data_IF_401303410933
#
_entry.id   IF_401303410933
#
_cell.length_a   1.000
_cell.length_b   1.000
_cell.length_c   1.000
_cell.angle_alpha   90.00
_cell.angle_beta   90.00
_cell.angle_gamma   90.00
#
_symmetry.space_group_name_H-M   'P 1'
#
loop_
_entity.id
_entity.type
_entity.pdbx_description
1 polymer ?
#
# COMPACT_ATOMS: atom_id res chain seq x y z
N UNK A 1 31.54 10.23 33.94
CA UNK A 1 30.40 9.30 33.68
C UNK A 1 29.68 10.16 32.66
N UNK A 2 30.00 9.75 31.40
CA UNK A 2 29.30 10.82 30.33
C UNK A 2 28.70 8.99 29.29
N UNK A 3 26.78 9.62 29.73
CA UNK A 3 25.89 8.65 28.46
C UNK A 3 25.90 9.23 27.31
N UNK A 4 26.51 7.79 26.73
CA UNK A 4 26.70 7.70 25.31
C UNK A 4 24.98 7.71 24.46
N UNK A 5 24.24 8.56 24.31
CA UNK A 5 23.49 8.41 23.54
C UNK A 5 23.76 7.58 21.96
N UNK A 6 23.48 6.42 21.85
CA UNK A 6 22.79 6.00 20.94
C UNK A 6 22.19 6.41 20.19
N UNK A 7 22.54 7.60 19.12
CA UNK A 7 21.41 8.02 17.80
C UNK A 7 21.23 6.58 17.26
N UNK A 8 19.94 5.79 17.26
CA UNK A 8 19.66 5.26 15.97
C UNK A 8 19.95 5.35 14.51
N UNK A 9 20.58 5.67 13.75
CA UNK A 9 20.85 6.53 12.37
C UNK A 9 19.53 5.46 11.76
N UNK A 10 18.96 6.00 10.55
CA UNK A 10 17.90 5.79 9.76
C UNK A 10 18.73 4.88 8.96
N UNK A 11 18.08 3.85 8.81
CA UNK A 11 18.77 2.39 7.97
C UNK A 11 18.29 3.00 6.52
N UNK A 12 19.49 3.45 5.95
CA UNK A 12 19.30 3.97 4.76
C UNK A 12 19.67 2.76 3.76
N UNK A 13 18.29 2.44 3.21
CA UNK A 13 17.90 1.26 2.28
C UNK A 13 19.36 1.41 1.11
N UNK A 14 20.41 1.17 0.96
CA UNK A 14 21.01 0.68 -0.22
C UNK A 14 20.17 0.41 -1.42
N UNK A 15 20.26 0.95 -2.15
CA UNK A 15 19.72 0.20 -3.62
C UNK A 15 20.20 -0.69 -4.12
N UNK A 16 20.03 -2.22 -3.63
CA UNK A 16 20.57 -3.35 -3.90
C UNK A 16 20.53 -3.36 -5.54
N UNK A 17 21.63 -3.70 -6.16
CA UNK A 17 22.30 -3.96 -7.56
C UNK A 17 21.17 -4.99 -8.31
N UNK A 18 20.38 -5.58 -7.46
CA UNK A 18 18.67 -6.19 -8.32
C UNK A 18 17.69 -5.93 -8.31
N UNK A 19 17.32 -4.62 -7.79
CA UNK A 19 16.59 -4.44 -7.83
C UNK A 19 15.74 -3.84 -9.69
N UNK A 20 14.23 -4.13 -9.81
CA UNK A 20 14.03 -4.05 -10.79
C UNK A 20 13.76 -2.51 -10.81
N UNK A 21 14.19 -1.36 -11.34
CA UNK A 21 13.52 -0.11 -11.06
C UNK A 21 12.26 0.41 -11.58
N UNK A 22 11.54 -0.62 -12.82
CA UNK A 22 10.01 -0.16 -13.24
C UNK A 22 9.47 -0.69 -12.15
N UNK A 23 9.84 -2.19 -11.73
CA UNK A 23 8.72 -2.97 -10.98
C UNK A 23 8.67 -1.63 -9.61
N UNK A 24 9.86 -1.61 -9.10
CA UNK A 24 9.83 -0.39 -7.98
C UNK A 24 9.06 1.00 -8.06
N UNK A 25 9.36 1.45 -9.12
CA UNK A 25 8.31 2.60 -9.52
C UNK A 25 6.38 2.52 -9.42
N UNK A 26 6.44 1.19 -10.28
CA UNK A 26 5.46 0.37 -10.08
C UNK A 26 4.77 0.17 -8.61
N UNK A 27 5.29 -0.19 -7.88
CA UNK A 27 4.95 -0.05 -6.53
C UNK A 27 4.96 0.98 -5.68
N UNK A 28 5.74 2.20 -6.12
CA UNK A 28 5.09 3.19 -5.23
C UNK A 28 4.13 3.79 -5.49
N UNK A 29 4.00 3.62 -6.88
CA UNK A 29 2.44 4.44 -7.42
C UNK A 29 1.17 3.90 -6.71
N UNK A 30 1.75 2.13 -6.63
CA UNK A 30 0.46 1.56 -5.35
C UNK A 30 0.38 2.49 -4.11
N UNK A 31 1.58 2.78 -3.42
CA UNK A 31 1.55 2.94 -2.09
C UNK A 31 1.27 4.38 -1.66
N UNK A 32 0.88 5.61 -3.64
CA UNK A 32 0.81 6.58 -3.52
C UNK A 32 -0.78 6.75 -2.95
N UNK A 33 -1.66 5.75 -3.15
CA UNK A 33 -3.11 5.91 -2.45
C UNK A 33 -3.17 5.95 -1.31
N UNK A 34 -3.84 6.69 -0.91
CA UNK A 34 -3.95 6.95 0.78
C UNK A 34 -5.27 7.23 0.98
N UNK A 35 -5.23 6.41 2.18
CA UNK A 35 -6.84 6.80 2.90
C UNK A 35 -7.38 7.70 3.14
N UNK A 36 -8.54 8.30 2.20
CA UNK A 36 -8.94 9.32 2.50
C UNK A 36 -9.11 9.69 1.09
N UNK A 37 -7.72 9.64 0.27
CA UNK A 37 -7.83 10.05 -1.38
C UNK A 37 -7.75 9.20 -2.12
N UNK A 38 -9.30 8.38 -2.76
CA UNK A 38 -9.35 7.16 -3.42
C UNK A 38 -8.89 7.63 -5.20
N UNK A 39 -8.61 8.68 -5.24
CA UNK A 39 -8.31 8.93 -6.97
C UNK A 39 -7.21 9.90 -6.97
N UNK A 40 -6.60 9.50 -8.02
CA UNK A 40 -5.37 10.82 -8.24
C UNK A 40 -5.06 10.62 -9.83
N UNK A 41 -4.63 11.78 -10.45
CA UNK A 41 -4.27 12.16 -12.35
C UNK A 41 -2.92 11.65 -12.36
N UNK A 42 -2.75 11.07 -13.49
CA UNK A 42 -1.06 11.01 -13.65
C UNK A 42 -0.04 12.07 -13.21
N UNK A 43 -0.89 13.46 -13.67
CA UNK A 43 -0.26 14.53 -13.28
C UNK A 43 0.46 14.72 -11.70
N UNK A 44 -0.72 14.62 -10.79
CA UNK A 44 -0.09 14.84 -9.56
C UNK A 44 0.73 13.46 -9.07
N UNK A 45 0.38 12.23 -9.52
CA UNK A 45 1.20 10.88 -9.42
C UNK A 45 2.51 11.24 -10.23
N UNK A 46 2.74 11.80 -11.31
CA UNK A 46 4.48 12.40 -11.63
C UNK A 46 4.81 13.11 -11.13
N UNK A 47 4.24 13.98 -10.08
CA UNK A 47 5.00 15.14 -9.44
C UNK A 47 5.18 14.73 -8.00
N UNK A 48 4.50 13.48 -7.20
CA UNK A 48 5.04 12.79 -6.53
C UNK A 48 6.30 12.31 -6.69
N UNK A 49 6.10 11.21 -7.55
CA UNK A 49 6.88 10.54 -7.65
C UNK A 49 8.77 11.07 -8.11
N UNK A 50 8.75 12.43 -8.62
CA UNK A 50 9.24 13.31 -8.84
C UNK A 50 10.05 12.42 -10.54
N UNK A 51 8.77 11.88 -11.48
CA UNK A 51 8.89 11.54 -12.56
C UNK A 51 8.61 11.67 -13.96
N UNK A 52 9.03 11.59 -15.09
CA UNK A 52 8.25 12.64 -16.39
C UNK A 52 6.91 11.82 -16.72
N UNK A 53 6.09 13.13 -17.18
CA UNK A 53 4.41 12.30 -17.29
C UNK A 53 4.90 10.94 -18.54
N UNK A 54 5.47 11.12 -19.51
CA UNK A 54 5.44 10.25 -20.07
C UNK A 54 5.81 8.14 -19.65
N UNK A 55 6.76 8.50 -18.78
CA UNK A 55 7.29 7.39 -18.04
C UNK A 55 6.27 7.02 -16.96
N UNK A 56 5.85 8.12 -15.95
CA UNK A 56 4.35 7.73 -15.24
C UNK A 56 2.92 6.90 -15.85
N UNK A 57 2.57 7.40 -17.12
CA UNK A 57 1.80 7.29 -18.07
C UNK A 57 2.00 5.27 -18.53
N UNK A 58 3.06 5.26 -18.54
CA UNK A 58 3.53 3.74 -19.08
C UNK A 58 3.61 2.84 -17.66
N UNK A 59 3.60 3.56 -16.85
CA UNK A 59 3.32 2.53 -15.17
C UNK A 59 2.24 2.18 -15.10
N UNK A 60 1.02 3.98 -15.35
CA UNK A 60 -0.26 3.18 -14.77
C UNK A 60 -1.26 2.91 -16.31
N UNK A 61 -0.71 2.42 -17.63
CA UNK A 61 -1.20 1.68 -18.79
C UNK A 61 -1.07 -0.02 -18.25
N UNK A 62 0.39 0.22 -17.65
CA UNK A 62 0.75 -1.43 -17.12
C UNK A 62 -0.14 -1.63 -15.87
N UNK A 63 -0.21 -1.31 -14.84
CA UNK A 63 -0.95 -1.24 -13.82
C UNK A 63 -2.98 -1.59 -13.65
N UNK A 64 -3.34 -0.75 -15.52
CA UNK A 64 -4.59 -0.72 -15.83
C UNK A 64 -4.69 -2.13 -15.78
N UNK A 65 -3.41 -2.57 -17.06
CA UNK A 65 -3.75 -3.87 -17.78
C UNK A 65 -3.92 -5.29 -16.99
N UNK A 66 -2.94 -4.41 -15.88
CA UNK A 66 -3.23 -6.02 -14.57
C UNK A 66 -4.35 -5.83 -13.44
N UNK A 67 -5.25 -5.05 -13.88
CA UNK A 67 -6.32 -4.47 -12.93
C UNK A 67 -6.07 -3.96 -11.16
N UNK A 68 -4.86 -3.74 -11.26
CA UNK A 68 -4.32 -3.22 -10.00
C UNK A 68 -4.87 -1.27 -9.62
N UNK A 69 -4.92 -0.75 -10.90
CA UNK A 69 -5.91 0.53 -11.10
C UNK A 69 -6.71 0.53 -12.18
N UNK A 70 -7.44 1.26 -12.11
CA UNK A 70 -8.67 1.61 -13.03
C UNK A 70 -8.59 2.92 -13.42
N UNK A 71 -8.42 4.08 -14.29
CA UNK A 71 -8.98 4.53 -15.13
C UNK A 71 -10.98 5.47 -14.61
N UNK A 72 -11.42 6.34 -14.28
CA UNK A 72 -12.34 6.54 -14.10
C UNK A 72 -12.86 7.24 -15.36
N UNK A 73 -13.95 6.67 -15.87
CA UNK A 73 -14.61 6.78 -17.37
C UNK A 73 -14.65 8.79 -17.37
N UNK A 74 -14.50 9.32 -18.53
CA UNK A 74 -14.43 10.38 -18.37
C UNK A 74 -13.76 11.32 -18.03
N UNK A 75 -12.46 10.68 -17.38
CA UNK A 75 -11.80 11.75 -16.28
C UNK A 75 -10.39 10.92 -16.28
N UNK A 76 -9.38 12.13 -16.05
CA UNK A 76 -8.02 11.94 -16.34
C UNK A 76 -7.48 11.15 -15.19
N UNK A 77 -8.32 10.55 -13.93
CA UNK A 77 -7.91 9.89 -12.62
C UNK A 77 -8.17 8.45 -12.54
N UNK A 78 -7.13 8.39 -11.63
CA UNK A 78 -6.92 6.72 -11.51
C UNK A 78 -7.43 6.15 -10.14
N UNK A 79 -7.78 4.61 -9.58
CA UNK A 79 -8.41 4.37 -8.26
C UNK A 79 -7.55 3.29 -8.76
N UNK A 80 -7.53 2.84 -7.19
CA UNK A 80 -7.08 1.10 -6.81
C UNK A 80 -8.38 0.58 -7.57
N UNK A 81 -7.99 -1.14 -8.06
CA UNK A 81 -9.16 -1.64 -8.68
C UNK A 81 -9.19 -2.99 -8.40
N UNK A 82 -9.83 -3.89 -8.53
CA UNK A 82 -10.21 -5.18 -7.82
C UNK A 82 -9.06 -6.27 -7.60
N UNK A 83 -8.13 -6.16 -8.53
CA UNK A 83 -6.76 -7.18 -7.83
C UNK A 83 -6.04 -6.45 -6.85
N UNK A 84 -6.14 -5.37 -6.48
CA UNK A 84 -5.68 -4.70 -5.03
C UNK A 84 -6.41 -5.41 -4.23
N UNK A 85 -7.57 -5.10 -3.93
CA UNK A 85 -8.53 -5.66 -3.07
C UNK A 85 -8.03 -7.68 -3.06
N UNK A 86 -7.49 -7.90 -3.64
CA UNK A 86 -7.05 -9.80 -3.96
C UNK A 86 -5.83 -10.14 -3.49
N UNK A 87 -5.41 -8.90 -3.43
CA UNK A 87 -4.32 -9.34 -2.63
C UNK A 87 -4.05 -9.07 -1.17
N UNK A 88 -4.47 -7.58 -1.13
CA UNK A 88 -5.26 -7.35 0.76
C UNK A 88 -5.91 -9.25 1.42
N UNK A 89 -7.19 -9.16 0.62
CA UNK A 89 -7.47 -10.60 0.61
C UNK A 89 -6.28 -11.64 1.52
N UNK A 90 -5.60 -11.68 0.63
CA UNK A 90 -5.00 -12.99 0.48
C UNK A 90 -3.97 -12.61 1.84
N UNK A 91 -3.50 -11.75 2.01
CA UNK A 91 -2.70 -11.81 3.30
C UNK A 91 -4.02 -11.61 4.35
N UNK A 92 -5.06 -11.34 4.73
CA UNK A 92 -5.90 -10.95 5.36
C UNK A 92 -5.81 -12.59 6.24
N UNK A 93 -5.95 -13.39 4.73
CA UNK A 93 -6.49 -15.19 4.69
C UNK A 93 -5.24 -16.14 5.59
N UNK A 94 -3.65 -15.29 5.43
CA UNK A 94 -2.76 -15.95 5.02
C UNK A 94 -1.94 -15.45 6.64
N UNK A 95 -2.27 -14.27 6.97
CA UNK A 95 -1.63 -14.00 8.50
C UNK A 95 -2.19 -14.78 9.37
N UNK A 96 -0.95 -15.10 10.02
CA UNK A 96 -1.36 -15.95 11.22
C UNK A 96 -1.99 -15.27 12.49
N UNK A 97 -1.99 -14.07 12.58
CA UNK A 97 -2.52 -13.03 14.15
C UNK A 97 -3.71 -13.05 13.69
N UNK A 98 -4.33 -12.58 12.17
CA UNK A 98 -5.57 -13.35 11.82
C UNK A 98 -6.14 -13.77 12.35
N UNK A 99 -5.62 -15.03 12.07
CA UNK A 99 -6.31 -16.20 12.23
C UNK A 99 -6.02 -17.33 14.32
N UNK A 100 -5.46 -16.42 14.52
CA UNK A 100 -5.08 -16.90 16.18
C UNK A 100 -6.51 -15.71 16.42
N UNK A 101 -6.48 -14.56 16.11
CA UNK A 101 -7.08 -13.45 17.10
C UNK A 101 -8.31 -13.45 16.53
N UNK A 102 -9.27 -13.76 15.50
CA UNK A 102 -10.59 -14.08 15.36
C UNK A 102 -11.59 -14.92 16.22
N UNK A 103 -11.41 -16.23 16.62
CA UNK A 103 -11.58 -17.07 17.43
C UNK A 103 -12.24 -16.02 19.32
N UNK A 104 -11.40 -15.74 19.75
CA UNK A 104 -11.18 -14.69 20.68
C UNK A 104 -12.31 -13.13 20.33
N UNK A 105 -12.18 -12.58 19.23
CA UNK A 105 -12.74 -11.83 18.63
C UNK A 105 -14.07 -12.28 18.20
N UNK A 106 -14.45 -13.40 17.71
CA UNK A 106 -15.68 -13.50 17.78
C UNK A 106 -16.76 -13.81 18.98
N UNK A 107 -15.67 -14.62 20.13
CA UNK A 107 -16.36 -14.82 21.42
C UNK A 107 -16.88 -13.60 22.33
N UNK A 108 -15.98 -12.76 22.26
CA UNK A 108 -15.66 -11.28 22.65
C UNK A 108 -16.95 -10.65 22.53
N UNK A 109 -17.28 -10.45 21.04
CA UNK A 109 -17.99 -9.90 20.48
C UNK A 109 -19.36 -10.49 20.74
N UNK A 110 -19.79 -11.92 20.18
CA UNK A 110 -20.60 -12.49 21.28
C UNK A 110 -21.68 -12.66 22.61
N UNK A 111 -19.97 -12.26 23.28
CA UNK A 111 -20.42 -12.39 24.94
C UNK A 111 -20.91 -10.50 24.95
N UNK A 112 -20.29 -9.76 24.55
CA UNK A 112 -20.50 -8.21 24.93
C UNK A 112 -21.49 -7.35 24.10
N UNK A 113 -22.50 -8.39 23.07
CA UNK A 113 -22.94 -7.49 22.11
C UNK A 113 -22.19 -6.43 20.65
N UNK A 114 -20.83 -6.32 20.91
CA UNK A 114 -20.02 -5.18 20.54
C UNK A 114 -19.46 -5.53 19.51
N UNK A 115 -18.58 -4.80 18.30
CA UNK A 115 -18.30 -5.02 17.02
C UNK A 115 -16.56 -5.25 17.68
N UNK A 116 -16.04 -6.39 17.39
CA UNK A 116 -14.38 -6.04 17.85
C UNK A 116 -13.60 -6.21 16.41
N UNK A 117 -12.39 -4.85 16.55
CA UNK A 117 -11.91 -5.02 15.48
C UNK A 117 -10.12 -4.83 15.94
N UNK A 118 -9.44 -5.83 15.50
CA UNK A 118 -8.14 -5.99 15.10
C UNK A 118 -7.56 -4.99 14.53
N UNK A 119 -6.65 -3.64 14.86
CA UNK A 119 -6.03 -2.88 14.42
C UNK A 119 -4.43 -3.40 14.11
N UNK A 120 -3.84 -2.91 12.97
CA UNK A 120 -2.12 -3.45 12.73
C UNK A 120 -1.62 -1.97 12.46
N UNK A 121 -0.86 -1.31 12.92
CA UNK A 121 0.17 -0.13 12.43
C UNK A 121 0.98 -0.54 11.52
N UNK A 122 1.24 -0.39 10.23
CA UNK A 122 2.44 -0.38 9.30
C UNK A 122 3.01 1.17 9.62
N UNK A 123 4.47 0.86 9.96
CA UNK A 123 5.00 2.06 9.71
C UNK A 123 5.73 2.14 7.90
N UNK A 124 4.99 3.32 7.46
CA UNK A 124 5.11 3.61 6.24
C UNK A 124 6.30 4.75 6.31
#
# INVERSE_FOLDING_TARGET
MRRRDSAISPVERSHDAHEVDSLHRGLEIMRSFRPGESTLSCSEIALRMGLRRTTTQRLLDTLVAHQLLRQIPGTERYQPDLASLVLGHAYLTSAMIVRLARPAMQSLSAQLGVCVVLTMRERL
#
